data_IF_814422722475
#
_entry.id   IF_814422722475
#
_cell.length_a   1.000
_cell.length_b   1.000
_cell.length_c   1.000
_cell.angle_alpha   90.00
_cell.angle_beta   90.00
_cell.angle_gamma   90.00
#
_symmetry.space_group_name_H-M   'P 1'
#
loop_
_entity.id
_entity.type
_entity.pdbx_description
1 polymer ?
#
# COMPACT_ATOMS: atom_id res chain seq x y z
N UNK A 1 1.52 9.87 -1.05
CA UNK A 1 2.93 9.83 -1.27
C UNK A 1 2.50 8.31 -1.85
N UNK A 2 3.63 8.19 -2.91
CA UNK A 2 4.03 6.78 -3.60
C UNK A 2 5.50 6.20 -3.60
N UNK A 3 5.43 5.17 -2.10
CA UNK A 3 6.57 4.77 -2.46
C UNK A 3 6.83 3.18 -3.08
N UNK A 4 5.52 2.42 -3.38
CA UNK A 4 5.79 1.78 -3.95
C UNK A 4 5.93 1.25 -6.02
N UNK A 5 6.43 2.10 -6.51
CA UNK A 5 7.05 1.66 -7.53
C UNK A 5 7.44 3.13 -8.44
N UNK A 6 8.12 3.84 -9.37
CA UNK A 6 8.96 4.86 -9.92
C UNK A 6 8.62 5.04 -11.63
N UNK A 7 8.90 5.48 -12.03
CA UNK A 7 8.48 5.51 -13.85
C UNK A 7 9.93 5.09 -14.33
N UNK A 8 10.11 4.85 -15.74
CA UNK A 8 11.43 4.43 -16.09
C UNK A 8 11.97 5.38 -16.99
N UNK A 9 11.74 6.51 -16.64
CA UNK A 9 12.13 7.79 -17.37
C UNK A 9 13.45 7.85 -17.38
N UNK A 10 14.33 8.20 -18.63
CA UNK A 10 15.85 8.27 -18.12
C UNK A 10 16.68 9.55 -17.13
N UNK A 11 15.66 10.56 -17.05
CA UNK A 11 16.34 11.59 -16.80
C UNK A 11 16.13 11.34 -14.86
N UNK A 12 15.14 10.10 -14.54
CA UNK A 12 14.92 10.03 -13.21
C UNK A 12 15.69 8.87 -12.66
N UNK A 13 15.05 7.81 -11.73
CA UNK A 13 16.08 7.12 -11.26
C UNK A 13 16.49 5.72 -11.21
N UNK A 14 16.00 5.02 -12.55
CA UNK A 14 16.18 4.08 -13.21
C UNK A 14 17.53 3.92 -14.03
N UNK A 15 18.42 3.16 -13.62
CA UNK A 15 19.60 2.37 -14.05
C UNK A 15 20.85 4.03 -13.71
N UNK A 16 20.09 4.36 -12.36
CA UNK A 16 20.73 5.66 -12.47
C UNK A 16 22.36 5.91 -12.41
N UNK A 17 23.17 4.68 -11.86
CA UNK A 17 24.39 5.19 -11.96
C UNK A 17 25.41 3.69 -12.98
N UNK A 18 24.08 3.31 -14.09
CA UNK A 18 24.92 2.62 -15.08
C UNK A 18 24.50 1.05 -14.32
N UNK A 19 23.70 0.89 -13.78
CA UNK A 19 23.78 -0.42 -12.62
C UNK A 19 22.10 -0.01 -12.18
N UNK A 20 21.40 -1.37 -11.76
CA UNK A 20 19.89 -1.37 -10.80
C UNK A 20 20.46 -0.74 -9.90
N UNK A 21 20.40 0.37 -9.43
CA UNK A 21 20.29 0.90 -8.01
C UNK A 21 19.25 1.33 -7.22
N UNK A 22 18.51 1.60 -7.60
CA UNK A 22 17.07 2.40 -7.09
C UNK A 22 16.16 0.71 -7.23
N UNK A 23 16.41 0.19 -7.91
CA UNK A 23 15.56 -1.20 -8.45
C UNK A 23 16.00 -1.80 -8.33
N UNK A 24 15.19 -3.54 -8.16
CA UNK A 24 16.20 -4.68 -8.38
C UNK A 24 16.23 -5.03 -9.43
N UNK A 25 17.41 -6.10 -9.36
CA UNK A 25 17.92 -6.35 -10.91
C UNK A 25 17.12 -7.46 -11.47
N UNK A 26 16.68 -8.07 -10.70
CA UNK A 26 15.83 -9.13 -11.15
C UNK A 26 14.19 -8.58 -11.80
N UNK A 27 13.66 -8.30 -12.86
CA UNK A 27 12.71 -8.07 -13.16
C UNK A 27 11.42 -8.35 -12.16
N UNK A 28 11.71 -9.70 -12.28
CA UNK A 28 10.68 -10.45 -11.23
C UNK A 28 10.47 -9.85 -10.26
N UNK A 29 11.19 -9.36 -9.48
CA UNK A 29 11.29 -8.57 -8.07
C UNK A 29 11.01 -6.70 -8.20
N UNK A 30 11.97 -6.36 -9.36
CA UNK A 30 12.17 -5.16 -9.74
C UNK A 30 11.41 -4.26 -10.49
N UNK A 31 10.17 -5.13 -11.09
CA UNK A 31 9.06 -4.30 -12.00
C UNK A 31 7.86 -4.77 -11.73
N UNK A 32 6.67 -3.91 -12.47
CA UNK A 32 5.36 -4.06 -12.33
C UNK A 32 5.50 -4.09 -13.45
N UNK A 33 4.84 -5.14 -14.18
CA UNK A 33 3.89 -5.61 -15.10
C UNK A 33 2.51 -4.85 -16.08
N UNK A 34 1.74 -4.31 -15.09
CA UNK A 34 0.67 -3.80 -15.28
C UNK A 34 0.82 -2.43 -15.11
N UNK A 35 1.69 -1.71 -14.43
CA UNK A 35 2.08 -0.11 -14.67
C UNK A 35 3.01 -0.31 -14.86
N UNK A 36 3.47 -1.13 -15.99
CA UNK A 36 4.95 -0.27 -16.55
C UNK A 36 6.10 0.13 -15.95
N UNK A 37 6.40 0.29 -14.62
CA UNK A 37 6.75 0.74 -14.11
C UNK A 37 8.37 -0.15 -13.16
N UNK A 38 9.52 0.44 -12.67
CA UNK A 38 10.12 0.09 -11.56
C UNK A 38 9.80 -0.16 -10.31
N UNK A 39 9.98 -1.16 -9.31
CA UNK A 39 9.78 -1.19 -7.77
C UNK A 39 11.16 -0.81 -7.27
N UNK A 40 11.29 -0.12 -6.00
CA UNK A 40 12.24 -0.32 -5.30
C UNK A 40 12.67 -1.40 -4.66
N UNK A 41 14.53 -1.32 -4.39
CA UNK A 41 15.15 -2.55 -3.81
C UNK A 41 14.76 -2.35 -2.25
N UNK A 42 13.76 -2.81 -1.27
CA UNK A 42 13.45 -2.41 -0.78
C UNK A 42 14.56 -3.16 0.50
N UNK A 43 15.40 -3.75 0.37
CA UNK A 43 16.28 -4.93 0.93
C UNK A 43 17.51 -4.40 0.81
N UNK A 44 17.76 -2.74 0.04
CA UNK A 44 18.98 -2.28 -0.32
C UNK A 44 18.55 -1.06 0.74
N UNK A 45 19.55 -0.78 1.87
CA UNK A 45 19.65 -0.05 2.70
C UNK A 45 19.62 1.56 2.61
N UNK A 46 20.32 2.32 1.70
CA UNK A 46 20.90 3.38 0.61
C UNK A 46 19.06 3.61 0.16
N UNK A 47 18.51 2.88 -0.29
CA UNK A 47 16.91 2.75 -1.30
C UNK A 47 15.95 3.31 0.21
N UNK A 48 15.98 1.90 1.12
CA UNK A 48 14.69 2.28 2.25
C UNK A 48 15.77 3.86 2.77
N UNK A 49 16.58 4.21 3.11
CA UNK A 49 16.84 5.25 3.74
C UNK A 49 16.51 6.52 2.74
N UNK A 50 16.64 6.15 1.82
CA UNK A 50 15.89 7.27 0.59
C UNK A 50 14.58 8.03 0.80
N UNK A 51 13.72 6.21 0.91
CA UNK A 51 12.30 6.46 0.46
C UNK A 51 12.00 6.89 2.24
N UNK A 52 12.06 6.37 3.42
CA UNK A 52 11.92 6.88 4.83
C UNK A 52 12.33 8.45 4.99
N UNK A 53 13.63 9.14 4.76
CA UNK A 53 13.88 10.39 4.26
C UNK A 53 13.11 11.21 3.60
N UNK A 54 12.71 10.83 2.40
CA UNK A 54 11.56 11.27 1.70
C UNK A 54 10.33 11.25 2.12
N UNK A 55 9.72 10.56 3.00
CA UNK A 55 8.19 10.83 3.87
C UNK A 55 8.65 11.52 5.21
N UNK A 56 10.02 12.12 5.83
CA UNK A 56 10.08 12.79 7.07
C UNK A 56 10.03 14.19 6.04
N UNK A 57 10.78 14.29 5.20
CA UNK A 57 10.96 15.64 4.63
C UNK A 57 9.92 16.06 4.20
N UNK A 58 8.91 15.48 3.72
CA UNK A 58 7.03 16.29 3.74
C UNK A 58 6.90 16.20 4.78
N UNK A 59 6.90 15.80 6.30
CA UNK A 59 6.52 15.86 7.53
C UNK A 59 7.02 17.04 8.15
N UNK A 60 8.56 17.27 8.16
CA UNK A 60 9.03 18.18 9.18
C UNK A 60 9.34 19.37 8.33
N UNK A 61 9.42 19.43 7.05
CA UNK A 61 9.79 20.34 6.08
C UNK A 61 8.66 21.62 5.65
N UNK A 62 7.56 20.87 4.88
CA UNK A 62 6.61 20.69 4.84
C UNK A 62 5.26 21.14 5.72
N UNK A 63 5.48 20.77 7.40
CA UNK A 63 4.56 20.69 8.48
C UNK A 63 3.60 20.12 7.66
N UNK A 64 3.55 18.58 6.95
CA UNK A 64 2.26 18.17 6.59
C UNK A 64 1.67 17.09 7.63
N UNK A 65 0.54 17.21 7.97
CA UNK A 65 -0.41 16.25 8.84
C UNK A 65 0.00 14.99 8.68
N UNK A 66 0.22 14.08 7.57
CA UNK A 66 -0.39 12.92 7.42
C UNK A 66 0.30 12.58 5.76
N UNK A 67 0.00 11.23 5.84
CA UNK A 67 0.76 10.58 4.75
C UNK A 67 -0.44 9.57 4.52
N UNK A 68 -0.78 9.25 3.13
CA UNK A 68 -1.38 8.08 2.29
C UNK A 68 -0.85 7.50 1.68
N UNK A 69 -0.66 6.31 1.81
CA UNK A 69 0.13 4.97 1.38
C UNK A 69 -1.41 4.59 -0.47
N UNK A 70 -0.84 4.69 -1.60
CA UNK A 70 -1.49 3.92 -2.72
C UNK A 70 -0.94 2.57 -2.36
N UNK A 71 -1.90 1.60 -3.13
CA UNK A 71 -1.43 0.01 -3.73
C UNK A 71 -0.11 -0.54 -2.55
N UNK A 72 -0.14 -1.25 -1.60
CA UNK A 72 0.06 -1.04 -0.43
C UNK A 72 0.02 -2.73 -1.03
N UNK A 73 -0.58 -3.31 -1.38
CA UNK A 73 -0.65 -4.64 -1.55
C UNK A 73 0.21 -5.06 -2.61
N UNK A 74 0.65 -4.27 -3.99
CA UNK A 74 1.49 -4.04 -4.58
C UNK A 74 2.97 -4.28 -4.02
N UNK A 75 3.03 -4.04 -2.49
CA UNK A 75 4.31 -3.77 -2.12
C UNK A 75 4.50 -5.51 -1.14
N UNK A 76 3.46 -5.66 -0.77
CA UNK A 76 3.38 -6.84 -0.14
C UNK A 76 3.72 -8.32 -0.64
N UNK A 77 3.36 -8.57 -1.57
CA UNK A 77 3.18 -9.77 -2.46
C UNK A 77 4.12 -10.03 -3.51
N UNK A 78 5.19 -10.09 -3.47
CA UNK A 78 5.66 -10.70 -4.83
C UNK A 78 4.93 -11.15 -6.05
N UNK A 79 4.15 -12.17 -6.15
CA UNK A 79 2.75 -12.81 -6.66
C UNK A 79 1.97 -11.26 -7.27
N UNK A 80 2.26 -9.97 -7.09
CA UNK A 80 1.13 -9.35 -7.29
C UNK A 80 1.52 -8.67 -8.66
N UNK A 81 0.33 -9.05 -9.58
CA UNK A 81 0.06 -8.79 -10.96
C UNK A 81 0.86 -9.78 -11.82
N UNK A 82 0.97 -11.30 -11.19
CA UNK A 82 2.15 -11.89 -12.01
C UNK A 82 1.17 -13.40 -11.92
N UNK A 83 1.40 -14.02 -13.49
CA UNK A 83 1.08 -15.43 -13.08
C UNK A 83 2.51 -16.47 -12.83
N UNK A 84 1.61 -17.44 -12.63
CA UNK A 84 2.42 -18.89 -12.01
C UNK A 84 3.79 -18.88 -12.85
N UNK A 85 5.02 -18.95 -12.34
CA UNK A 85 5.69 -18.70 -12.88
C UNK A 85 7.07 -17.52 -13.30
N UNK A 86 5.63 -16.53 -13.01
CA UNK A 86 6.64 -15.21 -13.52
C UNK A 86 7.20 -14.52 -11.93
N UNK A 87 6.79 -15.20 -10.95
CA UNK A 87 7.42 -14.37 -9.29
C UNK A 87 8.53 -14.85 -9.03
N UNK A 88 8.70 -15.18 -7.87
CA UNK A 88 10.21 -15.94 -6.97
C UNK A 88 9.46 -15.54 -5.96
N UNK A 89 9.10 -17.13 -4.84
CA UNK A 89 8.52 -17.33 -3.73
C UNK A 89 9.80 -16.84 -2.68
N UNK A 90 9.80 -15.91 -1.50
CA UNK A 90 10.43 -15.53 -0.12
C UNK A 90 11.79 -16.85 0.20
N UNK A 91 12.04 -16.45 1.18
CA UNK A 91 13.03 -17.33 1.71
C UNK A 91 12.52 -18.77 2.31
N UNK A 92 11.21 -18.39 2.82
CA UNK A 92 10.66 -19.67 3.45
C UNK A 92 9.17 -20.26 2.52
N UNK A 93 9.28 -20.18 1.02
CA UNK A 93 8.36 -20.28 0.04
C UNK A 93 6.65 -19.58 0.05
N UNK A 94 6.90 -18.77 0.35
CA UNK A 94 5.42 -18.04 0.82
C UNK A 94 5.73 -16.72 -0.25
N UNK A 95 4.48 -16.03 -0.33
CA UNK A 95 4.50 -14.58 -1.02
C UNK A 95 4.93 -13.16 -0.64
N UNK A 96 4.57 -13.43 0.81
CA UNK A 96 5.22 -12.02 1.44
C UNK A 96 6.31 -11.50 1.19
N UNK A 97 6.68 -10.42 0.88
CA UNK A 97 7.54 -9.57 0.53
C UNK A 97 8.39 -9.07 1.90
N UNK A 98 8.88 -9.75 2.41
CA UNK A 98 9.70 -9.41 3.64
C UNK A 98 10.93 -7.98 4.01
N UNK A 99 11.11 -7.55 2.45
CA UNK A 99 11.85 -6.51 2.55
C UNK A 99 10.57 -5.20 2.64
N UNK A 100 9.81 -5.57 1.58
CA UNK A 100 9.10 -4.46 1.77
C UNK A 100 7.93 -4.26 3.15
N UNK A 101 7.42 -5.30 3.61
CA UNK A 101 6.93 -5.22 4.99
C UNK A 101 7.74 -4.50 6.05
N UNK A 102 9.03 -4.95 6.11
CA UNK A 102 10.07 -4.38 7.11
C UNK A 102 9.93 -2.89 6.70
N UNK A 103 10.32 -2.44 5.89
CA UNK A 103 10.41 -1.34 5.23
C UNK A 103 9.36 -0.55 5.68
N UNK A 104 7.70 -0.98 5.39
CA UNK A 104 6.62 -0.41 5.98
C UNK A 104 6.30 -0.19 7.38
N UNK A 105 7.01 -1.10 8.13
CA UNK A 105 7.22 -1.10 9.78
C UNK A 105 8.23 0.29 10.34
N UNK A 106 9.62 0.23 9.62
CA UNK A 106 10.62 0.94 9.70
C UNK A 106 10.10 2.60 9.46
N UNK A 107 9.09 2.67 8.13
CA UNK A 107 8.24 3.60 8.05
C UNK A 107 7.79 4.73 9.33
N UNK A 108 6.65 3.47 9.17
CA UNK A 108 6.01 3.98 10.48
C UNK A 108 6.50 4.59 11.97
N UNK A 109 7.44 3.37 12.56
CA UNK A 109 8.06 3.37 12.99
C UNK A 109 8.97 4.82 13.32
N UNK A 110 9.73 5.65 11.84
CA UNK A 110 10.37 6.79 11.82
C UNK A 110 9.61 8.03 11.82
N UNK A 111 8.06 7.65 11.35
CA UNK A 111 7.42 9.24 10.96
C UNK A 111 6.51 9.12 12.10
N UNK A 112 6.15 8.36 13.17
CA UNK A 112 5.88 8.75 14.30
C UNK A 112 6.61 9.01 15.31
N UNK A 113 7.66 8.66 14.92
CA UNK A 113 8.50 8.72 16.31
C UNK A 113 9.42 10.09 16.19
N UNK A 114 9.43 10.68 14.70
CA UNK A 114 9.74 11.86 14.98
C UNK A 114 8.42 12.77 14.40
N UNK A 115 7.77 12.75 14.24
CA UNK A 115 6.65 13.69 13.99
C UNK A 115 5.03 13.28 14.88
N UNK A 116 5.23 13.47 16.28
CA UNK A 116 4.27 13.22 17.20
C UNK A 116 2.67 13.81 16.50
N UNK A 117 1.52 13.12 16.43
CA UNK A 117 0.15 13.27 16.39
C UNK A 117 0.19 13.73 14.93
N UNK A 118 0.84 13.04 13.87
CA UNK A 118 0.72 12.75 12.47
C UNK A 118 -0.18 11.65 11.99
N UNK A 119 -1.12 11.66 10.81
CA UNK A 119 -1.40 10.30 10.51
C UNK A 119 -0.93 9.69 9.20
N UNK A 120 -1.02 8.24 9.50
CA UNK A 120 -0.20 7.01 8.33
C UNK A 120 -1.80 6.33 7.55
N UNK A 121 -1.88 6.44 6.66
CA UNK A 121 -3.12 5.79 5.74
C UNK A 121 -2.71 5.04 4.82
N UNK A 122 -3.01 3.50 4.99
CA UNK A 122 -2.92 2.57 4.13
C UNK A 122 -4.17 2.47 2.85
N UNK A 123 -3.93 1.95 2.09
CA UNK A 123 -5.05 1.76 0.72
C UNK A 123 -4.59 0.00 0.54
N UNK A 124 -5.57 -0.69 1.12
CA UNK A 124 -4.66 -2.23 0.87
C UNK A 124 -5.87 -3.38 0.93
N UNK A 125 -5.82 -4.45 -0.82
CA UNK A 125 -7.51 -4.17 -1.32
C UNK A 125 -7.41 -6.54 -0.80
N UNK A 126 -6.50 -6.83 -0.01
CA UNK A 126 -6.09 -8.12 -0.29
C UNK A 126 -6.52 -8.66 1.30
N UNK A 127 -6.93 -7.81 1.41
CA UNK A 127 -7.24 -8.48 3.68
C UNK A 127 -5.95 -9.25 4.29
N UNK A 128 -4.94 -7.68 4.15
CA UNK A 128 -3.73 -8.00 4.89
C UNK A 128 -4.28 -7.54 6.84
N UNK A 129 -3.74 -8.01 7.32
CA UNK A 129 -4.23 -8.45 8.67
C UNK A 129 -3.31 -7.27 9.58
N UNK A 130 -4.20 -6.55 10.10
CA UNK A 130 -3.43 -6.11 11.12
C UNK A 130 -2.77 -4.73 10.69
N UNK A 131 -2.98 -4.13 9.83
CA UNK A 131 -2.28 -2.75 8.85
C UNK A 131 -2.44 -1.51 9.67
N UNK A 132 -3.28 -1.50 10.20
CA UNK A 132 -3.50 -0.30 11.16
C UNK A 132 -3.36 -0.70 12.41
N UNK A 133 -2.73 -1.80 12.88
CA UNK A 133 -2.37 -1.85 14.45
C UNK A 133 -0.25 -1.87 14.47
N UNK A 134 0.14 -1.16 15.66
CA UNK A 134 1.06 -1.05 16.09
C UNK A 134 2.42 -2.42 15.45
N UNK A 135 3.59 -1.68 15.02
CA UNK A 135 4.67 -2.74 14.62
C UNK A 135 4.88 -3.56 15.81
N UNK A 136 5.11 -3.72 17.49
CA UNK A 136 5.63 -4.53 18.45
C UNK A 136 4.00 -5.93 18.36
N UNK A 137 2.73 -4.81 18.13
CA UNK A 137 2.24 -6.44 17.60
C UNK A 137 2.16 -7.35 16.91
N UNK A 138 3.10 -6.88 15.70
CA UNK A 138 2.91 -7.61 14.25
C UNK A 138 2.20 -6.98 13.46
N UNK A 139 1.74 -5.70 13.30
CA UNK A 139 1.39 -4.65 12.75
C UNK A 139 1.88 -4.20 11.76
N UNK A 140 1.83 -3.36 10.88
CA UNK A 140 2.12 -2.66 9.57
C UNK A 140 2.66 -1.47 10.12
N UNK A 141 2.03 -1.05 11.40
CA UNK A 141 2.29 0.47 11.74
C UNK A 141 1.26 1.73 11.40
N UNK A 142 0.41 1.61 10.41
CA UNK A 142 -0.13 2.70 9.70
C UNK A 142 -1.06 2.87 10.81
N UNK A 143 -1.51 4.36 10.86
CA UNK A 143 -3.16 4.98 11.79
C UNK A 143 -4.52 4.78 11.40
N UNK A 144 -4.75 4.29 9.83
CA UNK A 144 -5.85 3.99 9.52
C UNK A 144 -5.52 3.03 8.32
N UNK A 145 -6.60 2.57 7.64
CA UNK A 145 -6.95 1.66 6.34
C UNK A 145 -7.80 2.13 5.99
N UNK A 146 -7.89 2.37 4.48
CA UNK A 146 -8.93 2.40 3.71
C UNK A 146 -9.93 1.13 3.88
N UNK A 147 -11.26 1.29 3.87
CA UNK A 147 -11.86 0.34 4.33
C UNK A 147 -13.07 0.19 2.51
N UNK A 148 -11.87 -0.50 1.65
CA UNK A 148 -12.54 -0.65 0.34
C UNK A 148 -13.68 -1.90 0.29
N UNK A 149 -13.96 -2.71 1.25
CA UNK A 149 -14.87 -3.51 1.42
C UNK A 149 -16.46 -2.83 2.17
N UNK A 150 -16.32 -1.82 2.52
CA UNK A 150 -17.69 -0.99 2.59
C UNK A 150 -17.68 -0.04 1.45
N UNK A 151 -16.62 0.69 1.01
CA UNK A 151 -16.91 1.63 -0.62
C UNK A 151 -17.71 0.66 -1.56
N UNK A 152 -17.20 -0.49 -1.95
CA UNK A 152 -17.82 -1.28 -3.28
C UNK A 152 -18.77 -1.70 -2.62
N UNK A 153 -18.95 -2.06 -1.36
CA UNK A 153 -20.63 -2.69 -1.32
C UNK A 153 -21.96 -1.81 -0.51
N UNK A 154 -21.39 -0.52 -0.28
CA UNK A 154 -21.96 0.87 -0.44
C UNK A 154 -22.31 1.22 -1.80
N UNK A 155 -21.58 1.20 -2.58
CA UNK A 155 -21.83 1.80 -4.05
C UNK A 155 -22.82 1.33 -4.32
N UNK A 156 -22.34 -0.14 -4.89
CA UNK A 156 -23.28 -1.22 -5.28
C UNK A 156 -24.61 -1.35 -4.64
N UNK A 157 -24.81 -1.70 -3.08
CA UNK A 157 -26.32 -1.19 -2.75
C UNK A 157 -27.20 0.08 -3.60
N UNK A 158 -26.12 0.95 -4.01
CA UNK A 158 -27.07 2.60 -4.15
C UNK A 158 -26.99 2.35 -5.59
N UNK A 159 -26.13 1.79 -6.38
CA UNK A 159 -26.29 1.72 -7.89
C UNK A 159 -27.96 0.99 -8.28
N UNK A 160 -28.44 0.03 -7.29
CA UNK A 160 -29.62 -0.66 -7.30
C UNK A 160 -30.83 0.36 -7.35
N UNK A 161 -32.15 -0.37 -7.90
CA UNK A 161 -33.33 0.52 -7.73
C UNK A 161 -33.43 0.01 -6.41
N UNK A 162 -34.83 1.12 -6.28
CA UNK A 162 -34.85 1.06 -4.71
C UNK A 162 -35.46 -0.24 -3.81
N UNK A 163 -36.24 -0.39 -5.33
CA UNK A 163 -37.12 -2.16 -5.40
C UNK A 163 -36.43 -3.22 -4.98
N UNK A 164 -35.45 -3.15 -5.37
CA UNK A 164 -34.50 -4.65 -5.25
C UNK A 164 -33.55 -4.52 -4.31
N UNK A 165 -33.35 -3.53 -3.61
CA UNK A 165 -32.49 -3.24 -1.78
C UNK A 165 -33.07 -3.91 -1.35
N UNK A 166 -34.23 -4.57 -1.43
CA UNK A 166 -34.68 -5.73 0.28
C UNK A 166 -33.86 -6.98 0.05
N UNK A 167 -33.31 -7.08 -1.48
CA UNK A 167 -32.79 -8.46 -1.61
C UNK A 167 -31.10 -8.67 -0.94
N UNK A 168 -30.66 -7.63 -1.20
CA UNK A 168 -29.23 -6.92 -0.73
C UNK A 168 -28.73 -6.51 0.26
N UNK A 169 -29.81 -6.33 1.50
CA UNK A 169 -29.45 -5.36 2.90
C UNK A 169 -28.07 -5.82 3.32
N UNK A 170 -27.74 -7.16 2.86
CA UNK A 170 -26.36 -7.92 3.37
C UNK A 170 -25.15 -6.85 3.25
N UNK A 171 -25.19 -5.96 2.05
CA UNK A 171 -24.24 -5.64 1.47
C UNK A 171 -23.71 -3.71 2.11
N UNK A 172 -25.17 -3.34 3.30
CA UNK A 172 -25.03 -2.66 3.97
C UNK A 172 -24.77 -2.83 5.12
N UNK A 173 -25.24 -4.36 5.74
CA UNK A 173 -24.79 -4.48 7.22
C UNK A 173 -23.51 -5.36 7.33
N UNK A 174 -23.28 -5.50 6.37
CA UNK A 174 -21.92 -7.06 6.24
C UNK A 174 -21.11 -6.28 7.17
N UNK A 175 -20.17 -5.29 6.95
CA UNK A 175 -19.46 -4.24 7.46
C UNK A 175 -18.93 -4.23 9.23
N UNK A 176 -20.34 -4.80 9.89
CA UNK A 176 -20.70 -4.66 10.83
C UNK A 176 -19.40 -5.90 11.86
N UNK A 177 -19.66 -6.63 11.12
CA UNK A 177 -18.82 -8.38 11.10
C UNK A 177 -16.91 -8.28 11.76
N UNK A 178 -16.60 -6.64 10.56
CA UNK A 178 -15.17 -6.69 10.64
C UNK A 178 -14.73 -5.00 11.33
N UNK A 179 -15.77 -4.40 11.19
CA UNK A 179 -15.73 -2.76 11.13
C UNK A 179 -14.50 -2.35 12.37
N UNK A 180 -14.56 -2.99 13.77
CA UNK A 180 -13.45 -3.19 14.65
C UNK A 180 -12.37 -3.62 14.48
N UNK A 181 -11.94 -4.61 13.41
CA UNK A 181 -11.04 -5.04 13.03
C UNK A 181 -9.22 -4.28 12.59
N UNK A 182 -9.75 -3.42 11.95
CA UNK A 182 -9.18 -1.76 11.63
C UNK A 182 -9.57 -0.79 12.12
N UNK A 183 -8.40 0.31 12.42
CA UNK A 183 -9.14 1.49 12.17
C UNK A 183 -9.37 2.05 10.61
N UNK A 184 -10.05 2.38 10.56
CA UNK A 184 -10.71 2.43 9.22
C UNK A 184 -11.24 4.29 8.78
N UNK A 185 -10.69 4.53 7.57
CA UNK A 185 -11.32 5.03 6.54
C UNK A 185 -12.56 4.59 5.63
N UNK A 186 -13.45 5.54 5.59
CA UNK A 186 -14.35 5.19 4.35
C UNK A 186 -14.45 5.81 3.42
N UNK A 187 -13.82 5.39 2.24
CA UNK A 187 -13.31 6.41 1.22
C UNK A 187 -14.66 6.18 0.17
N UNK A 188 -14.62 7.01 -0.25
CA UNK A 188 -15.26 7.30 -2.11
C UNK A 188 -14.23 8.00 -2.70
N UNK A 189 -13.53 8.07 -3.24
CA UNK A 189 -11.92 8.18 -3.86
C UNK A 189 -12.14 8.99 -5.19
N UNK A 190 -11.30 9.62 -5.97
CA UNK A 190 -10.96 9.67 -7.01
C UNK A 190 -11.18 8.43 -8.23
N UNK A 191 -11.01 7.58 -7.69
CA UNK A 191 -10.94 5.93 -8.30
C UNK A 191 -12.18 5.98 -8.90
N UNK A 192 -12.93 6.30 -7.79
CA UNK A 192 -14.47 5.69 -8.25
C UNK A 192 -15.07 6.24 -9.08
N UNK A 193 -14.93 7.73 -9.91
CA UNK A 193 -16.00 8.16 -10.30
C UNK A 193 -15.17 8.80 -11.62
N UNK A 194 -14.07 7.50 -12.00
CA UNK A 194 -13.31 7.45 -13.53
C UNK A 194 -13.74 6.58 -14.49
N UNK A 195 -13.03 6.23 -15.70
CA UNK A 195 -13.34 4.65 -16.36
C UNK A 195 -14.73 4.01 -16.39
N UNK A 196 -15.53 5.10 -16.39
CA UNK A 196 -17.09 4.54 -16.85
C UNK A 196 -17.88 3.61 -16.33
#
# INVERSE_FOLDING_TARGET
WVPAHFPTDAHGLAHFDGTHLYEHMDPKLGFHPDWRSAIFNYGRHEVRAFLVSSARFWLEVFHADGLRVDGVASMLYLDYSRDEGEWIPNKDGGRENYDAIDFLRQLNESVYGACPGIQTIAEESTSWPMVSRPTYMGGLGFGLKWDMGWMHDTLRYLQRDPIHRRYHHNEITFRSLYAFHESFVLPLSHDEVVHG
#
